data_IF_478630291976
#
_entry.id   IF_478630291976
#
_cell.length_a   1.000
_cell.length_b   1.000
_cell.length_c   1.000
_cell.angle_alpha   90.00
_cell.angle_beta   90.00
_cell.angle_gamma   90.00
#
_symmetry.space_group_name_H-M   'P 1'
#
loop_
_entity.id
_entity.type
_entity.pdbx_description
1 polymer ?
#
# COMPACT_ATOMS: atom_id res chain seq x y z
N UNK A 1 -8.94 10.37 22.50
CA UNK A 1 -8.26 9.91 20.78
C UNK A 1 -7.17 9.16 20.81
N UNK A 2 -7.58 8.31 20.21
CA UNK A 2 -5.87 7.10 19.95
C UNK A 2 -5.71 7.68 18.96
N UNK A 3 -4.37 7.73 18.83
CA UNK A 3 -3.28 7.74 17.64
C UNK A 3 -3.56 6.13 16.80
N UNK A 4 -3.41 6.34 15.50
CA UNK A 4 -3.49 5.35 14.77
C UNK A 4 -1.97 4.77 14.82
N UNK A 5 -2.05 3.26 14.63
CA UNK A 5 -1.20 2.77 14.87
C UNK A 5 -1.06 1.95 13.25
N UNK A 6 0.26 0.64 13.41
CA UNK A 6 0.07 0.44 12.03
C UNK A 6 -0.79 -0.69 11.59
N UNK A 7 -0.97 -1.20 13.37
CA UNK A 7 -2.13 -2.61 13.02
C UNK A 7 -3.10 -2.13 12.40
N UNK A 8 -3.69 -0.62 12.46
CA UNK A 8 -4.83 -0.05 11.76
C UNK A 8 -4.79 -0.26 10.60
N UNK A 9 -3.71 0.27 9.76
CA UNK A 9 -3.74 0.17 8.50
C UNK A 9 -3.26 -0.54 7.83
N UNK A 10 -3.95 -0.77 7.12
CA UNK A 10 -4.51 -2.79 5.98
C UNK A 10 -4.39 -2.35 4.42
N UNK A 11 -3.30 -2.17 4.35
CA UNK A 11 -3.11 -2.38 2.27
C UNK A 11 -3.98 -2.94 1.55
N UNK A 12 -4.88 -2.94 0.85
CA UNK A 12 -4.98 -4.07 -0.06
C UNK A 12 -4.54 -3.36 -1.56
N UNK A 13 -4.42 -4.32 -2.20
CA UNK A 13 -4.45 -3.82 -3.88
C UNK A 13 -5.38 -4.41 -4.38
N UNK A 14 -6.22 -4.46 -5.49
CA UNK A 14 -6.79 -5.81 -6.20
C UNK A 14 -6.78 -6.65 -5.39
N UNK A 15 -7.73 -6.34 -4.61
CA UNK A 15 -8.56 -7.65 -3.74
C UNK A 15 -7.44 -8.64 -2.61
N UNK A 16 -6.06 -7.96 -2.66
CA UNK A 16 -4.72 -8.70 -2.12
C UNK A 16 -4.43 -7.63 -0.99
N UNK A 17 -4.44 -8.41 0.14
CA UNK A 17 -3.82 -7.84 1.25
C UNK A 17 -2.40 -7.95 1.25
N UNK A 18 -2.02 -6.78 1.72
CA UNK A 18 0.25 -7.13 1.87
C UNK A 18 -0.04 -6.36 3.24
N UNK A 19 0.77 -6.86 3.77
CA UNK A 19 1.89 -6.58 5.18
C UNK A 19 2.69 -6.06 4.93
N UNK A 20 3.03 -4.71 4.99
CA UNK A 20 4.38 -3.53 4.59
C UNK A 20 4.63 -3.90 6.00
N UNK A 21 6.16 -3.39 5.73
CA UNK A 21 6.94 -3.37 7.24
C UNK A 21 7.03 -1.57 6.89
N UNK A 22 6.58 -1.29 5.79
CA UNK A 22 6.63 0.32 5.80
C UNK A 22 5.68 0.80 4.71
N UNK A 23 4.85 1.89 4.67
CA UNK A 23 4.31 1.99 3.84
C UNK A 23 3.59 3.67 3.81
N UNK A 24 3.52 4.48 2.56
CA UNK A 24 3.31 5.81 2.48
C UNK A 24 2.69 6.09 1.42
N UNK A 25 1.38 7.15 1.65
CA UNK A 25 0.92 7.30 0.57
C UNK A 25 0.59 9.17 0.80
N UNK A 26 1.08 9.26 -0.50
CA UNK A 26 1.04 10.75 -0.92
C UNK A 26 -0.31 11.21 -1.96
N UNK A 27 -0.84 12.58 -1.86
CA UNK A 27 -1.96 13.01 -2.85
C UNK A 27 -1.09 14.21 -3.04
N UNK A 28 -1.31 15.19 -4.03
CA UNK A 28 -0.82 16.08 -4.85
C UNK A 28 -2.20 16.47 -5.45
N UNK A 29 -2.37 18.13 -5.68
CA UNK A 29 -3.04 18.91 -6.40
C UNK A 29 -2.62 19.75 -6.75
N UNK A 30 -2.07 20.31 -8.09
CA UNK A 30 -1.82 21.34 -8.86
C UNK A 30 -3.05 22.15 -8.97
N UNK A 31 -3.13 23.29 -8.28
CA UNK A 31 -3.84 24.86 -7.96
C UNK A 31 -3.16 25.40 -8.95
N UNK A 32 -3.69 26.46 -10.65
CA UNK A 32 -3.78 27.18 -11.03
C UNK A 32 -4.49 28.64 -10.89
N UNK A 33 -4.01 29.23 -10.82
CA UNK A 33 -4.81 30.88 -10.48
C UNK A 33 -5.38 31.08 -11.74
N UNK A 34 -7.14 31.38 -11.74
CA UNK A 34 -7.76 31.40 -13.04
C UNK A 34 -7.95 33.23 -12.59
N UNK A 35 -7.60 33.31 -13.67
CA UNK A 35 -7.20 35.17 -13.73
C UNK A 35 -8.04 35.46 -14.69
N UNK A 36 -8.71 37.03 -14.07
CA UNK A 36 -9.81 37.68 -14.77
C UNK A 36 -9.57 38.42 -16.27
N UNK A 37 -10.06 39.01 -16.91
CA UNK A 37 -9.42 39.92 -17.91
C UNK A 37 -8.41 40.93 -17.49
N UNK A 38 -8.74 41.44 -16.37
CA UNK A 38 -8.09 42.59 -15.45
C UNK A 38 -7.00 42.10 -14.82
N UNK A 39 -6.51 41.12 -15.41
CA UNK A 39 -5.15 40.42 -14.46
C UNK A 39 -5.36 39.99 -13.05
N UNK A 40 -6.62 40.21 -12.88
CA UNK A 40 -7.02 40.19 -11.16
C UNK A 40 -7.17 38.27 -10.78
N UNK A 41 -6.75 37.58 -9.64
CA UNK A 41 -6.82 36.30 -9.41
C UNK A 41 -8.87 36.13 -8.69
N UNK A 42 -9.71 35.73 -9.55
CA UNK A 42 -11.02 35.27 -9.25
C UNK A 42 -11.01 33.98 -8.46
N UNK A 43 -9.80 33.11 -8.37
CA UNK A 43 -10.07 31.83 -7.83
C UNK A 43 -8.65 30.97 -8.36
N UNK A 44 -8.64 29.66 -7.22
CA UNK A 44 -7.63 29.26 -7.68
C UNK A 44 -8.69 27.67 -8.10
N UNK A 45 -8.08 27.15 -9.31
CA UNK A 45 -8.69 25.62 -10.01
C UNK A 45 -7.49 24.62 -9.96
N UNK A 46 -8.15 23.28 -9.48
CA UNK A 46 -7.43 22.25 -10.16
C UNK A 46 -6.98 22.60 -11.58
N UNK A 47 -5.29 22.79 -11.86
CA UNK A 47 -5.34 22.86 -13.66
C UNK A 47 -5.12 21.13 -13.94
N UNK A 48 -4.87 20.25 -13.11
CA UNK A 48 -4.59 18.70 -13.52
C UNK A 48 -5.47 18.11 -12.40
N UNK A 49 -5.97 17.18 -12.56
CA UNK A 49 -6.44 16.07 -11.81
C UNK A 49 -5.77 15.60 -10.80
N UNK A 50 -6.30 15.02 -9.37
CA UNK A 50 -5.29 14.72 -8.18
C UNK A 50 -4.61 13.88 -8.37
N UNK A 51 -2.84 13.62 -7.99
CA UNK A 51 -2.66 12.68 -8.77
C UNK A 51 -1.66 12.12 -6.90
N UNK A 52 -1.47 11.13 -6.85
CA UNK A 52 -1.14 10.32 -5.99
C UNK A 52 -0.54 9.18 -5.69
N UNK A 53 0.65 8.72 -5.16
CA UNK A 53 1.43 7.90 -5.17
C UNK A 53 1.52 7.12 -3.63
N UNK A 54 1.47 5.93 -4.01
CA UNK A 54 1.42 4.58 -2.89
C UNK A 54 2.91 4.04 -3.06
N UNK A 55 3.56 3.94 -1.76
CA UNK A 55 5.31 3.21 -2.03
C UNK A 55 4.67 2.21 -0.66
N UNK A 56 5.36 1.01 -0.94
CA UNK A 56 5.02 0.39 0.49
C UNK A 56 6.64 -0.81 0.28
N UNK A 57 7.08 -1.23 1.50
CA UNK A 57 7.87 -2.25 1.38
C UNK A 57 7.14 -3.87 1.84
N UNK A 58 7.28 -4.25 1.04
CA UNK A 58 7.01 -5.93 1.98
C UNK A 58 8.34 -7.17 1.96
N UNK A 59 8.56 -8.10 2.89
CA UNK A 59 9.35 -9.59 2.75
C UNK A 59 8.53 -10.35 1.86
N UNK A 60 9.02 -10.76 1.04
CA UNK A 60 8.35 -11.18 0.35
C UNK A 60 8.18 -12.98 0.75
N UNK A 61 6.82 -13.60 1.02
CA UNK A 61 6.47 -14.93 1.69
C UNK A 61 5.84 -15.97 1.33
N UNK A 62 6.50 -16.07 -0.12
CA UNK A 62 6.40 -17.69 -1.11
C UNK A 62 6.16 -16.72 -1.95
N UNK A 63 5.57 -16.54 -2.50
CA UNK A 63 5.02 -16.04 -4.43
C UNK A 63 4.79 -14.52 -4.03
N UNK A 64 5.18 -13.64 -5.32
CA UNK A 64 4.42 -12.57 -5.79
C UNK A 64 3.27 -11.79 -5.56
N UNK A 65 2.50 -11.27 -5.06
CA UNK A 65 1.42 -10.57 -5.12
C UNK A 65 1.16 -10.56 -6.62
N UNK A 66 -0.20 -11.11 -7.23
CA UNK A 66 -0.76 -11.19 -8.48
C UNK A 66 -0.58 -9.87 -9.65
N UNK A 67 -0.74 -8.59 -8.69
CA UNK A 67 -0.66 -6.87 -8.82
C UNK A 67 0.56 -6.60 -9.38
N UNK A 68 1.24 -7.38 -8.79
CA UNK A 68 2.70 -6.93 -8.92
C UNK A 68 4.13 -7.49 -9.75
N UNK A 69 3.30 -8.78 -10.66
CA UNK A 69 3.67 -9.23 -11.74
C UNK A 69 3.43 -8.75 -13.01
N UNK A 70 5.02 -8.44 -13.24
CA UNK A 70 5.69 -7.16 -14.20
C UNK A 70 5.96 -8.21 -15.63
N UNK A 71 5.82 -9.18 -15.88
CA UNK A 71 5.66 -10.08 -17.29
C UNK A 71 4.45 -10.09 -18.20
N UNK A 72 3.67 -9.28 -17.97
CA UNK A 72 3.34 -8.42 -18.64
C UNK A 72 2.63 -7.16 -18.36
N UNK A 73 3.31 -6.47 -19.17
CA UNK A 73 3.47 -4.73 -18.80
C UNK A 73 1.60 -4.62 -18.40
N UNK A 74 0.84 -5.03 -18.00
CA UNK A 74 -0.63 -4.71 -17.39
C UNK A 74 -0.49 -3.16 -17.42
N UNK A 75 -1.26 -2.69 -18.47
CA UNK A 75 -1.64 -1.27 -18.33
C UNK A 75 -3.02 -1.50 -17.75
N UNK A 76 -3.39 -2.49 -17.16
CA UNK A 76 -4.67 -2.49 -16.11
C UNK A 76 -4.35 -1.78 -15.09
N UNK A 77 -5.07 -0.41 -14.86
CA UNK A 77 -5.09 -0.02 -13.66
C UNK A 77 -5.82 -0.91 -12.32
N UNK A 78 -5.07 -0.55 -11.23
CA UNK A 78 -5.23 -1.55 -9.98
C UNK A 78 -6.18 -0.50 -8.74
N UNK A 79 -7.44 -1.27 -8.83
CA UNK A 79 -7.93 -0.41 -7.35
C UNK A 79 -7.03 -0.95 -5.57
N UNK A 80 -7.15 0.01 -4.99
CA UNK A 80 -7.19 -0.26 -3.55
C UNK A 80 -7.69 0.17 -2.43
N UNK A 81 -7.48 -0.06 -1.43
CA UNK A 81 -7.17 0.20 0.17
C UNK A 81 -5.90 0.68 0.67
N UNK A 82 -6.03 1.78 1.62
CA UNK A 82 -4.72 2.48 2.60
C UNK A 82 -5.90 2.86 3.55
N UNK A 83 -5.53 1.61 4.73
CA UNK A 83 -6.35 2.30 6.07
C UNK A 83 -7.70 2.51 5.95
N UNK A 84 -8.80 1.99 5.08
CA UNK A 84 -9.69 2.78 4.44
C UNK A 84 -10.34 3.69 3.66
N UNK A 85 -8.62 4.37 3.53
CA UNK A 85 -8.66 5.42 2.42
C UNK A 85 -8.37 4.53 1.07
N UNK A 86 -9.56 4.96 0.03
CA UNK A 86 -9.71 4.01 -1.52
C UNK A 86 -9.46 4.98 -2.10
N UNK A 87 -8.62 4.38 -3.11
CA UNK A 87 -7.95 4.95 -4.41
C UNK A 87 -7.86 4.05 -5.42
N UNK A 88 -8.19 4.75 -6.57
CA UNK A 88 -8.76 4.08 -8.28
C UNK A 88 -7.48 4.23 -8.85
N UNK A 89 -7.45 3.81 -10.12
CA UNK A 89 -6.39 3.99 -11.51
C UNK A 89 -5.12 4.20 -11.18
N UNK A 90 -4.60 2.95 -10.22
CA UNK A 90 -3.66 3.09 -9.94
C UNK A 90 -2.38 2.63 -10.55
N UNK A 91 -1.24 2.54 -11.30
CA UNK A 91 -0.36 1.93 -12.09
C UNK A 91 1.26 1.68 -11.47
N UNK A 92 1.66 0.39 -11.58
CA UNK A 92 3.09 0.37 -10.90
C UNK A 92 3.94 1.10 -11.75
N UNK A 93 4.57 1.68 -11.17
CA UNK A 93 5.53 2.42 -11.47
C UNK A 93 7.09 2.08 -11.15
N UNK A 94 7.19 1.23 -10.10
CA UNK A 94 8.51 0.76 -10.03
C UNK A 94 8.31 -0.57 -9.28
N UNK A 95 9.46 -1.58 -8.99
CA UNK A 95 9.41 -2.60 -8.61
C UNK A 95 10.42 -3.35 -8.46
N UNK A 96 11.08 -3.14 -7.24
CA UNK A 96 12.59 -3.32 -6.83
C UNK A 96 12.51 -4.70 -5.73
N UNK A 97 13.60 -5.68 -6.11
CA UNK A 97 13.85 -6.59 -5.08
C UNK A 97 15.25 -6.47 -4.50
N UNK A 98 15.47 -6.48 -3.01
CA UNK A 98 16.29 -6.68 -2.59
C UNK A 98 16.70 -8.00 -1.66
N UNK A 99 17.95 -8.39 -2.45
CA UNK A 99 18.28 -9.58 -1.71
C UNK A 99 19.76 -10.04 -1.46
N UNK A 100 19.73 -10.53 -0.33
CA UNK A 100 21.05 -10.68 0.55
C UNK A 100 21.19 -12.12 0.94
N UNK A 101 22.27 -12.52 1.23
CA UNK A 101 22.51 -14.01 2.06
C UNK A 101 21.84 -13.89 3.67
N UNK A 102 20.95 -15.43 3.75
CA UNK A 102 20.54 -15.63 5.01
C UNK A 102 19.56 -14.43 5.56
N UNK A 103 18.92 -13.47 4.72
CA UNK A 103 18.29 -12.80 4.75
C UNK A 103 16.66 -12.94 3.95
N UNK A 104 15.21 -12.66 4.63
CA UNK A 104 14.01 -12.47 3.80
C UNK A 104 14.45 -11.61 2.13
N UNK A 105 13.83 -11.67 1.20
CA UNK A 105 13.98 -11.13 0.21
C UNK A 105 12.75 -9.46 0.64
N UNK A 106 13.53 -8.43 0.34
CA UNK A 106 12.80 -7.55 0.81
C UNK A 106 12.10 -7.06 -0.68
N UNK A 107 10.58 -6.89 -1.10
CA UNK A 107 9.94 -6.33 -2.18
C UNK A 107 9.78 -4.79 -1.92
N UNK A 108 9.66 -3.64 -2.64
CA UNK A 108 10.02 -2.23 -2.54
C UNK A 108 9.23 -2.21 -4.02
N UNK A 109 7.94 -1.29 -3.70
CA UNK A 109 6.89 -1.20 -4.69
C UNK A 109 5.88 0.23 -4.64
N UNK A 110 6.23 0.65 -6.14
CA UNK A 110 5.34 2.00 -5.70
C UNK A 110 4.49 2.16 -7.04
N UNK A 111 3.24 2.51 -6.29
CA UNK A 111 1.78 2.51 -7.41
C UNK A 111 1.72 4.94 -7.55
N UNK A 112 1.63 5.05 -8.96
CA UNK A 112 0.51 6.11 -9.26
C UNK A 112 -0.24 5.83 -9.57
N UNK A 113 -1.09 6.84 -9.07
CA UNK A 113 -2.82 7.13 -9.24
C UNK A 113 -3.00 8.28 -9.54
N UNK A 114 -4.30 8.13 -10.66
CA UNK A 114 -4.62 9.31 -11.09
C UNK A 114 -6.08 9.97 -11.16
N UNK A 115 -7.20 8.43 -10.17
CA UNK A 115 -8.61 8.70 -9.86
C UNK A 115 -8.81 9.35 -8.75
N UNK A 116 -9.71 9.09 -8.38
CA UNK A 116 -10.46 10.17 -7.30
C UNK A 116 -10.19 9.05 -5.94
N UNK A 117 -9.77 9.76 -4.87
CA UNK A 117 -9.75 9.25 -3.64
C UNK A 117 -11.30 9.35 -3.18
N UNK A 118 -11.15 8.19 -2.28
CA UNK A 118 -12.88 8.39 -1.36
C UNK A 118 -12.50 8.02 0.22
N UNK A 119 -13.13 8.20 0.68
CA UNK A 119 -13.12 7.91 2.41
C UNK A 119 -12.04 8.67 3.21
N UNK A 120 -11.65 8.22 4.09
CA UNK A 120 -11.23 8.62 5.38
C UNK A 120 -9.98 7.54 5.76
N UNK A 121 -8.72 8.10 6.50
CA UNK A 121 -8.24 6.93 7.13
C UNK A 121 -8.68 6.77 8.32
N UNK A 122 -9.37 5.38 8.44
CA UNK A 122 -9.91 5.49 10.03
C UNK A 122 -9.14 4.26 11.09
N UNK A 123 -9.75 4.36 12.39
CA UNK A 123 -9.34 3.00 13.47
C UNK A 123 -9.88 2.17 13.23
N UNK A 124 -11.47 1.99 12.83
CA UNK A 124 -11.81 1.24 12.77
C UNK A 124 -11.76 -0.07 11.54
N UNK A 125 -11.07 -0.05 11.28
CA UNK A 125 -10.33 -1.21 10.59
C UNK A 125 -9.82 -1.98 11.37
N UNK A 126 -10.81 -3.37 11.83
CA UNK A 126 -10.44 -4.60 12.12
C UNK A 126 -9.15 -5.33 11.20
N UNK A 127 -8.01 -5.08 11.39
CA UNK A 127 -7.03 -6.01 11.25
C UNK A 127 -7.30 -7.67 11.73
N UNK A 128 -7.52 -8.46 11.14
CA UNK A 128 -7.49 -10.14 11.22
C UNK A 128 -5.99 -10.02 11.33
N UNK A 129 -5.20 -9.77 12.81
CA UNK A 129 -3.79 -10.57 13.01
C UNK A 129 -3.33 -11.82 12.67
N UNK A 130 -4.62 -12.74 12.77
CA UNK A 130 -4.42 -14.13 12.11
C UNK A 130 -4.44 -14.08 11.20
N UNK A 131 -4.61 -13.48 10.08
CA UNK A 131 -4.29 -13.38 8.81
C UNK A 131 -3.21 -12.46 8.25
N UNK A 132 -2.41 -12.07 9.06
CA UNK A 132 -1.32 -10.86 9.39
C UNK A 132 -0.64 -12.11 9.78
N UNK A 133 -0.24 -12.92 8.80
CA UNK A 133 0.93 -14.27 8.91
C UNK A 133 1.79 -14.04 8.22
N UNK A 134 2.99 -12.74 8.78
CA UNK A 134 4.21 -13.10 8.29
C UNK A 134 4.86 -14.24 8.60
N UNK A 135 6.17 -14.44 7.23
CA UNK A 135 6.63 -15.51 7.79
C UNK A 135 7.67 -15.89 8.88
N UNK A 136 7.84 -14.76 9.54
CA UNK A 136 8.96 -15.09 10.65
C UNK A 136 7.96 -14.41 12.11
N UNK A 137 6.61 -14.61 11.91
CA UNK A 137 6.09 -14.66 13.00
C UNK A 137 5.42 -15.67 13.19
N UNK A 138 6.46 -16.24 14.62
CA UNK A 138 5.70 -17.66 15.22
C UNK A 138 4.59 -17.36 16.06
N UNK A 139 3.47 -17.78 15.15
CA UNK A 139 2.10 -18.13 15.85
C UNK A 139 2.16 -19.02 17.04
N UNK A 140 3.02 -20.42 16.55
CA UNK A 140 2.40 -21.56 17.64
C UNK A 140 3.83 -22.70 17.55
N UNK A 141 4.66 -22.05 18.70
CA UNK A 141 5.76 -22.95 18.84
C UNK A 141 5.54 -24.44 19.38
N UNK A 142 5.15 -25.55 18.53
CA UNK A 142 4.40 -26.60 19.38
C UNK A 142 5.86 -27.23 19.53
N UNK A 143 6.84 -27.42 20.49
CA UNK A 143 7.89 -27.97 21.61
C UNK A 143 7.46 -29.42 20.84
N UNK A 144 7.64 -30.31 20.08
CA UNK A 144 7.62 -32.16 20.34
C UNK A 144 7.74 -32.23 21.71
N UNK A 145 7.07 -33.07 22.10
CA UNK A 145 7.24 -33.70 23.67
C UNK A 145 8.08 -35.02 22.71
N UNK A 146 9.44 -34.62 23.52
CA UNK A 146 10.64 -36.02 22.56
C UNK A 146 9.48 -37.05 23.78
N UNK A 147 9.12 -37.91 22.36
CA UNK A 147 8.37 -39.30 22.88
C UNK A 147 9.60 -40.38 24.04
N UNK A 148 10.77 -39.67 24.17
CA UNK A 148 11.58 -41.06 24.75
C UNK A 148 12.32 -40.10 25.66
N UNK A 149 11.87 -40.13 27.06
CA UNK A 149 12.17 -39.81 28.34
C UNK A 149 11.55 -40.93 29.27
N UNK A 150 11.94 -41.87 29.28
CA UNK A 150 12.07 -42.81 30.07
C UNK A 150 14.01 -43.35 30.46
#
# INVERSE_FOLDING_TARGET
>A
MGFLKYEDVLIEVAGESVFANEASISVSASLEPVRLTDGTIHRYAPSNGMQGQLSFSHYLTGSLASFLNVTGVSEAAVVGTFGGLSFGDAYLNSLSFFVEPYSPVLVESSFNFYGSFSNSLSSSYDVDLEKAKHSHAIKSFVAGTPSNMN
#
